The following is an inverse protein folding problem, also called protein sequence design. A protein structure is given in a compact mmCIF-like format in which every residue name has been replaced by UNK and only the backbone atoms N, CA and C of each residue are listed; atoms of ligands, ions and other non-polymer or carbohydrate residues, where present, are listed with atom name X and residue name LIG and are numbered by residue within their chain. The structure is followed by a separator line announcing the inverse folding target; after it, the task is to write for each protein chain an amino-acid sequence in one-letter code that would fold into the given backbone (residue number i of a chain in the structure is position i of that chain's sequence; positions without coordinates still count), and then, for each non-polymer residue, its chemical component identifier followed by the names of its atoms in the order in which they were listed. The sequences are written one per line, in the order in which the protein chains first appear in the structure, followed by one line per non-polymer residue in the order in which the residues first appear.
data_IF_703306730456
#
_entry.id   IF_703306730456
#
_cell.length_a   1.000
_cell.length_b   1.000
_cell.length_c   1.000
_cell.angle_alpha   90.00
_cell.angle_beta   90.00
_cell.angle_gamma   90.00
#
_symmetry.space_group_name_H-M   'P 1'
#
loop_
_entity.id
_entity.type
_entity.pdbx_description
1 polymer ?
#
# COMPACT_ATOMS: atom_id res chain seq x y z
N UNK A 1 37.24 45.52 -23.48
CA UNK A 1 36.73 44.28 -24.15
C UNK A 1 36.99 43.37 -22.90
N UNK A 2 35.92 43.80 -22.11
CA UNK A 2 34.90 43.06 -22.09
C UNK A 2 34.37 42.36 -20.86
N UNK A 3 33.88 42.65 -20.07
CA UNK A 3 33.28 41.35 -18.82
C UNK A 3 32.25 41.16 -19.24
N UNK A 4 32.23 40.02 -19.91
CA UNK A 4 30.73 39.30 -20.18
C UNK A 4 30.39 38.90 -18.75
N UNK A 5 29.16 39.87 -18.24
CA UNK A 5 28.65 39.05 -17.02
C UNK A 5 27.42 37.61 -17.52
N UNK A 6 28.52 36.40 -16.78
CA UNK A 6 27.84 34.98 -16.33
C UNK A 6 26.46 35.20 -16.52
N UNK A 7 25.55 34.17 -17.09
CA UNK A 7 24.00 34.09 -16.99
C UNK A 7 23.63 33.90 -15.97
N UNK A 8 22.70 33.84 -15.23
CA UNK A 8 21.91 33.09 -14.22
C UNK A 8 22.37 31.39 -14.08
N UNK A 9 22.34 30.57 -15.38
CA UNK A 9 22.44 29.45 -15.49
C UNK A 9 23.82 29.07 -15.37
N UNK A 10 25.00 29.75 -16.06
CA UNK A 10 26.38 29.49 -15.84
C UNK A 10 26.71 30.16 -14.61
N UNK A 11 26.54 30.60 -13.60
CA UNK A 11 26.98 30.74 -12.72
C UNK A 11 26.09 30.02 -11.52
N UNK A 12 25.04 29.12 -11.92
CA UNK A 12 24.19 27.98 -10.64
C UNK A 12 25.54 26.74 -11.29
N UNK A 13 25.43 26.80 -12.63
CA UNK A 13 26.63 25.66 -13.00
C UNK A 13 27.94 25.55 -12.54
N UNK A 14 28.38 26.89 -12.40
CA UNK A 14 29.78 27.08 -11.87
C UNK A 14 29.40 26.46 -10.08
N UNK A 15 28.77 27.25 -9.65
CA UNK A 15 28.57 27.30 -7.72
C UNK A 15 28.11 25.59 -7.63
N UNK A 16 27.43 24.82 -8.60
CA UNK A 16 27.25 23.70 -8.03
C UNK A 16 28.22 22.72 -8.43
N UNK A 17 29.36 23.03 -9.50
CA UNK A 17 30.57 21.93 -9.31
C UNK A 17 31.65 21.67 -8.27
N UNK A 18 30.85 21.30 -6.95
CA UNK A 18 31.73 21.09 -5.94
C UNK A 18 33.07 20.02 -5.80
N UNK A 19 32.95 19.70 -6.74
CA UNK A 19 33.69 18.61 -7.08
C UNK A 19 35.70 19.02 -6.52
N UNK A 20 35.76 20.33 -6.61
CA UNK A 20 37.48 20.79 -6.46
C UNK A 20 37.29 20.60 -4.66
N UNK A 21 36.55 20.11 -4.05
CA UNK A 21 36.53 19.82 -2.54
C UNK A 21 36.61 18.28 -2.07
N UNK A 22 36.90 17.61 -3.11
CA UNK A 22 36.82 16.10 -2.72
C UNK A 22 37.72 15.40 -3.15
N UNK A 23 38.95 14.90 -2.24
CA UNK A 23 39.03 13.71 -2.50
C UNK A 23 39.19 12.70 -3.46
N UNK A 24 39.92 12.67 -4.76
CA UNK A 24 39.55 11.99 -5.36
C UNK A 24 40.08 10.70 -4.90
N UNK A 25 38.98 9.82 -5.35
CA UNK A 25 38.64 8.23 -4.62
C UNK A 25 38.98 7.59 -5.54
N UNK A 26 40.19 6.94 -5.76
CA UNK A 26 40.58 5.73 -6.78
C UNK A 26 39.71 4.51 -6.67
N UNK A 27 38.77 4.19 -7.09
CA UNK A 27 38.31 3.42 -7.24
C UNK A 27 38.27 1.76 -8.22
N UNK A 28 39.83 2.17 -9.08
CA UNK A 28 40.22 1.15 -9.59
C UNK A 28 40.41 -0.12 -9.12
N UNK A 29 41.38 0.19 -7.67
CA UNK A 29 41.95 -0.85 -7.23
C UNK A 29 41.50 -1.71 -6.28
N UNK A 30 40.11 -1.31 -5.38
CA UNK A 30 39.51 -1.81 -4.98
C UNK A 30 38.14 -2.32 -5.82
N UNK A 31 38.19 -1.80 -6.68
CA UNK A 31 37.05 -2.91 -8.04
C UNK A 31 38.20 -4.04 -8.49
N UNK A 32 39.04 -3.90 -9.13
CA UNK A 32 40.02 -4.71 -9.70
C UNK A 32 40.27 -5.72 -8.46
N UNK A 33 40.44 -5.95 -7.07
CA UNK A 33 39.98 -6.72 -6.26
C UNK A 33 38.94 -7.73 -5.92
N UNK A 34 38.07 -6.78 -6.04
CA UNK A 34 36.26 -6.93 -6.06
C UNK A 34 36.24 -8.40 -7.33
N UNK A 35 36.73 -8.40 -8.47
CA UNK A 35 36.56 -8.98 -9.47
C UNK A 35 37.49 -9.69 -9.68
N UNK A 36 38.92 -9.84 -8.44
CA UNK A 36 39.47 -11.13 -8.72
C UNK A 36 40.73 -10.99 -9.75
N UNK A 37 40.51 -9.67 -10.31
CA UNK A 37 41.93 -9.10 -11.19
C UNK A 37 42.87 -8.21 -10.75
N UNK A 38 42.95 -8.31 -9.42
CA UNK A 38 43.97 -7.71 -8.39
C UNK A 38 45.19 -8.59 -8.37
N UNK A 39 46.29 -8.56 -9.65
CA UNK A 39 47.17 -9.53 -8.87
C UNK A 39 48.54 -8.35 -8.84
N UNK A 40 49.24 -8.83 -7.42
CA UNK A 40 50.61 -8.06 -7.11
C UNK A 40 51.77 -8.97 -7.49
N UNK A 41 52.26 -8.08 -8.80
CA UNK A 41 53.38 -9.44 -9.05
C UNK A 41 54.81 -8.62 -7.91
N UNK A 42 55.30 -9.54 -7.59
CA UNK A 42 56.33 -9.29 -6.89
C UNK A 42 56.93 -10.68 -6.24
N UNK A 43 58.50 -11.23 -7.28
CA UNK A 43 59.19 -11.68 -6.98
C UNK A 43 60.40 -12.54 -5.99
N UNK A 44 60.80 -13.67 -6.52
CA UNK A 44 61.76 -14.07 -5.38
C UNK A 44 61.78 -14.24 -3.61
N UNK A 45 61.62 -15.93 -3.60
CA UNK A 45 62.56 -17.19 -3.81
C UNK A 45 61.34 -17.51 -2.54
N UNK A 46 61.57 -18.99 -2.83
CA UNK A 46 62.85 -19.92 -2.99
C UNK A 46 62.39 -21.37 -3.42
N UNK A 47 63.44 -22.38 -3.92
CA UNK A 47 63.07 -23.30 -4.70
C UNK A 47 62.30 -24.81 -3.72
N UNK A 48 61.20 -25.70 -4.30
CA UNK A 48 61.50 -27.07 -3.78
C UNK A 48 60.21 -27.90 -5.07
N UNK A 49 61.03 -29.09 -5.36
CA UNK A 49 60.10 -29.42 -6.33
C UNK A 49 61.16 -31.26 -6.35
N UNK A 50 60.17 -32.60 -6.95
CA UNK A 50 58.88 -32.86 -6.57
C UNK A 50 58.86 -34.13 -6.12
N UNK A 51 57.85 -35.33 -6.00
CA UNK A 51 58.14 -35.86 -7.03
C UNK A 51 56.36 -36.61 -7.75
N UNK A 52 56.15 -36.79 -9.05
CA UNK A 52 55.92 -37.97 -10.03
C UNK A 52 54.15 -37.84 -9.66
N UNK A 53 53.82 -38.37 -11.28
CA UNK A 53 52.86 -38.87 -11.24
C UNK A 53 50.96 -38.56 -11.53
N UNK A 54 50.15 -38.64 -12.59
CA UNK A 54 50.39 -39.30 -13.52
C UNK A 54 48.97 -38.71 -14.51
N UNK A 55 49.29 -38.63 -15.92
CA UNK A 55 48.39 -38.26 -16.76
C UNK A 55 47.52 -39.87 -17.28
N UNK A 56 46.29 -39.63 -17.72
CA UNK A 56 46.06 -39.88 -19.33
C UNK A 56 44.63 -38.99 -19.51
N UNK A 57 44.47 -38.30 -21.03
CA UNK A 57 44.72 -38.98 -22.28
C UNK A 57 43.38 -39.51 -22.25
N UNK A 58 42.46 -38.81 -23.32
CA UNK A 58 41.74 -39.65 -24.23
C UNK A 58 41.33 -38.27 -25.13
N UNK A 59 41.54 -38.27 -26.42
CA UNK A 59 40.64 -37.76 -27.51
C UNK A 59 40.86 -39.26 -28.68
N UNK A 60 39.38 -39.33 -28.91
CA UNK A 60 39.02 -39.92 -30.08
C UNK A 60 38.19 -39.89 -31.17
N UNK A 61 38.60 -39.23 -32.24
CA UNK A 61 38.09 -39.61 -33.87
C UNK A 61 38.07 -40.62 -34.51
N UNK A 62 36.73 -40.92 -34.83
CA UNK A 62 36.92 -41.79 -35.69
C UNK A 62 36.15 -41.51 -36.70
N UNK A 63 36.58 -41.84 -38.15
CA UNK A 63 36.02 -41.66 -39.82
C UNK A 63 35.38 -42.65 -40.21
N UNK A 64 34.15 -42.27 -41.18
CA UNK A 64 33.88 -42.79 -42.05
C UNK A 64 34.14 -44.61 -42.64
N UNK A 65 33.50 -45.58 -42.88
CA UNK A 65 33.35 -46.37 -44.01
C UNK A 65 31.66 -46.60 -44.60
N UNK A 66 31.80 -46.74 -45.59
CA UNK A 66 30.48 -46.66 -46.37
C UNK A 66 30.33 -48.79 -46.71
N UNK A 67 28.88 -48.64 -47.34
CA UNK A 67 28.45 -50.10 -47.42
C UNK A 67 27.41 -50.46 -47.42
N UNK A 68 26.47 -50.02 -49.06
CA UNK A 68 25.87 -50.41 -49.90
C UNK A 68 24.52 -51.45 -49.06
N UNK A 69 23.18 -50.72 -49.31
CA UNK A 69 22.25 -51.70 -50.20
C UNK A 69 21.33 -50.92 -51.01
N UNK A 70 20.94 -51.16 -52.23
CA UNK A 70 20.18 -50.68 -52.77
C UNK A 70 18.59 -50.74 -52.47
N UNK A 71 17.45 -49.90 -52.39
CA UNK A 71 15.58 -50.56 -52.97
C UNK A 71 15.20 -48.85 -53.61
N UNK A 72 15.09 -49.16 -54.28
CA UNK A 72 14.15 -47.97 -55.29
C UNK A 72 12.87 -48.00 -54.87
N UNK A 73 11.86 -46.64 -54.51
CA UNK A 73 10.41 -46.33 -55.13
C UNK A 73 10.75 -45.16 -55.01
N UNK A 74 9.43 -44.50 -56.57
CA UNK A 74 9.45 -43.69 -57.27
C UNK A 74 8.75 -42.36 -56.34
N UNK A 75 9.06 -41.42 -56.48
CA UNK A 75 7.71 -40.05 -57.44
C UNK A 75 7.26 -39.67 -55.81
N UNK A 76 6.87 -37.92 -55.54
CA UNK A 76 7.18 -37.05 -56.80
C UNK A 76 7.76 -35.86 -55.92
N UNK A 77 8.60 -34.95 -57.01
CA UNK A 77 8.73 -33.36 -56.66
C UNK A 77 7.57 -32.78 -56.19
N UNK A 78 7.23 -32.18 -55.28
CA UNK A 78 6.58 -30.85 -54.95
C UNK A 78 7.64 -29.99 -54.55
N UNK A 79 7.27 -28.70 -55.37
CA UNK A 79 8.38 -27.71 -55.08
C UNK A 79 8.27 -26.81 -53.72
N UNK A 80 9.49 -26.98 -53.02
CA UNK A 80 9.15 -26.18 -52.20
C UNK A 80 9.50 -24.50 -52.02
N UNK A 81 8.60 -24.24 -52.01
CA UNK A 81 8.74 -22.60 -52.45
C UNK A 81 6.70 -22.19 -51.76
N UNK A 82 6.53 -22.30 -50.51
CA UNK A 82 5.99 -21.94 -49.78
C UNK A 82 5.33 -21.96 -48.27
N UNK A 83 6.59 -22.51 -47.41
CA UNK A 83 6.48 -22.92 -45.83
C UNK A 83 6.96 -21.62 -45.60
N UNK A 84 7.99 -20.85 -46.06
CA UNK A 84 8.30 -19.84 -45.11
C UNK A 84 7.51 -18.83 -44.63
N UNK A 85 6.51 -18.34 -45.27
CA UNK A 85 5.64 -17.57 -45.02
C UNK A 85 4.93 -17.56 -44.03
N UNK A 86 4.24 -19.11 -43.84
CA UNK A 86 3.11 -19.40 -42.75
C UNK A 86 4.04 -19.72 -41.82
N UNK A 87 5.14 -19.50 -41.31
CA UNK A 87 5.57 -19.76 -39.98
C UNK A 87 6.04 -18.77 -39.45
N UNK A 88 6.25 -17.59 -40.13
CA UNK A 88 6.18 -16.05 -39.77
C UNK A 88 4.96 -15.29 -39.27
N UNK A 89 3.70 -15.76 -40.07
CA UNK A 89 2.33 -15.60 -39.54
C UNK A 89 2.01 -15.98 -38.52
N UNK A 90 2.47 -17.48 -37.95
CA UNK A 90 2.78 -18.44 -36.52
C UNK A 90 3.17 -17.18 -35.25
N UNK A 91 4.70 -17.26 -36.06
CA UNK A 91 5.37 -15.94 -34.54
C UNK A 91 4.94 -14.76 -34.41
N UNK A 92 3.96 -14.29 -35.54
CA UNK A 92 3.47 -12.93 -35.59
C UNK A 92 2.42 -12.97 -34.81
N UNK A 93 1.13 -13.71 -35.07
CA UNK A 93 0.05 -13.84 -34.50
C UNK A 93 0.30 -14.84 -32.55
N UNK A 94 0.96 -15.49 -32.99
CA UNK A 94 1.69 -16.24 -31.59
C UNK A 94 2.35 -15.39 -30.75
N UNK A 95 3.09 -14.45 -30.88
CA UNK A 95 3.44 -13.60 -29.89
C UNK A 95 3.08 -12.72 -29.48
N UNK A 96 1.56 -12.86 -29.49
CA UNK A 96 0.88 -11.46 -28.48
C UNK A 96 -0.43 -11.90 -27.51
N UNK A 97 0.08 -13.65 -27.36
CA UNK A 97 -0.22 -13.97 -26.08
C UNK A 97 0.11 -14.52 -24.68
N UNK A 98 1.64 -14.02 -24.79
CA UNK A 98 2.59 -14.18 -23.65
C UNK A 98 3.39 -13.19 -23.05
N UNK A 99 2.78 -11.59 -22.68
CA UNK A 99 3.48 -10.78 -22.13
C UNK A 99 2.11 -10.70 -20.69
N UNK A 100 1.80 -11.13 -20.37
CA UNK A 100 0.96 -11.46 -19.11
C UNK A 100 0.92 -12.70 -18.25
N UNK A 101 1.89 -12.95 -18.35
CA UNK A 101 2.43 -14.41 -17.75
C UNK A 101 3.66 -13.96 -16.69
N UNK A 102 3.15 -13.94 -15.64
CA UNK A 102 4.02 -13.36 -14.43
C UNK A 102 6.07 -14.27 -14.63
N UNK A 103 6.65 -13.61 -14.98
CA UNK A 103 8.04 -14.15 -15.16
C UNK A 103 8.76 -12.85 -13.57
N UNK A 104 9.09 -13.32 -12.59
CA UNK A 104 9.94 -12.93 -11.44
C UNK A 104 10.57 -11.73 -12.02
N UNK A 105 10.23 -10.75 -11.50
CA UNK A 105 10.92 -9.12 -11.94
C UNK A 105 11.97 -9.19 -10.17
N UNK A 106 12.76 -9.89 -10.91
CA UNK A 106 14.44 -9.59 -9.99
C UNK A 106 14.66 -8.13 -10.05
N UNK A 107 14.27 -7.28 -8.97
CA UNK A 107 15.62 -6.68 -8.49
C UNK A 107 15.44 -7.02 -7.34
N UNK A 108 16.46 -7.03 -6.19
CA UNK A 108 16.50 -7.71 -4.82
C UNK A 108 15.95 -6.45 -4.17
N UNK A 109 15.10 -6.88 -3.66
CA UNK A 109 14.71 -6.36 -1.90
C UNK A 109 12.77 -6.57 -1.95
N UNK A 110 12.63 -7.95 -1.71
CA UNK A 110 11.57 -8.30 -1.12
C UNK A 110 10.65 -9.28 -2.53
N UNK A 111 10.88 -10.34 -3.12
CA UNK A 111 10.00 -11.07 -3.97
C UNK A 111 8.36 -11.40 -3.31
N UNK A 112 7.80 -10.93 -3.85
CA UNK A 112 6.23 -11.53 -4.08
C UNK A 112 5.94 -12.10 -5.48
N UNK A 113 4.68 -12.73 -5.37
CA UNK A 113 3.83 -13.42 -6.25
C UNK A 113 2.46 -12.81 -6.20
N UNK A 114 2.10 -11.89 -7.08
CA UNK A 114 0.69 -12.11 -7.62
C UNK A 114 0.14 -13.05 -7.63
N UNK A 115 -1.50 -13.42 -7.12
CA UNK A 115 -2.12 -14.83 -7.05
C UNK A 115 -3.71 -13.74 -7.33
N UNK A 116 -4.70 -14.59 -7.98
CA UNK A 116 -5.66 -14.50 -8.15
C UNK A 116 -6.62 -13.90 -6.47
N UNK A 117 -7.88 -12.73 -6.96
CA UNK A 117 -8.38 -12.74 -5.87
C UNK A 117 -8.78 -13.39 -5.34
N UNK A 118 -9.01 -13.67 -3.95
CA UNK A 118 -9.69 -14.64 -2.80
C UNK A 118 -9.76 -14.01 -1.77
N UNK A 119 -11.23 -13.72 -0.78
CA UNK A 119 -11.13 -13.81 0.54
C UNK A 119 -10.06 -13.91 1.41
N UNK A 120 -9.62 -13.02 2.46
CA UNK A 120 -8.55 -13.57 3.32
C UNK A 120 -9.06 -13.43 4.86
N UNK A 121 -8.56 -14.36 6.04
CA UNK A 121 -9.53 -14.69 6.80
C UNK A 121 -8.89 -13.33 7.92
N UNK A 122 -9.80 -13.07 8.95
CA UNK A 122 -9.59 -12.00 9.21
C UNK A 122 -8.73 -12.79 10.78
N UNK A 123 -9.04 -13.39 11.40
CA UNK A 123 -9.44 -14.09 12.72
C UNK A 123 -8.65 -15.60 12.33
N UNK A 124 -8.24 -16.18 13.36
CA UNK A 124 -8.35 -17.74 13.53
C UNK A 124 -9.30 -18.63 13.53
N UNK A 125 -10.52 -17.89 13.80
CA UNK A 125 -11.64 -18.37 14.59
C UNK A 125 -12.58 -18.21 13.18
N UNK A 126 -12.73 -17.03 12.51
CA UNK A 126 -13.55 -17.24 11.42
C UNK A 126 -13.37 -15.37 11.03
N UNK A 127 -14.35 -14.62 10.30
CA UNK A 127 -14.33 -13.47 9.65
C UNK A 127 -13.28 -12.95 9.11
N UNK A 128 -14.24 -12.40 7.51
CA UNK A 128 -13.49 -12.52 6.10
C UNK A 128 -13.20 -11.02 5.73
N UNK A 129 -11.62 -10.72 5.33
CA UNK A 129 -11.76 -9.72 4.35
C UNK A 129 -12.09 -10.29 3.42
N UNK A 130 -12.86 -9.18 2.63
CA UNK A 130 -13.92 -9.86 1.45
C UNK A 130 -14.35 -8.61 0.46
N UNK A 131 -14.04 -8.78 -1.02
CA UNK A 131 -14.55 -7.50 -1.53
C UNK A 131 -16.65 -8.01 -1.68
N UNK A 132 -17.57 -7.37 -1.19
CA UNK A 132 -19.18 -7.62 -1.34
C UNK A 132 -18.98 -7.96 -3.01
N UNK A 133 -20.13 -8.72 -3.06
CA UNK A 133 -20.80 -9.02 -4.35
C UNK A 133 -21.03 -8.02 -5.15
N UNK A 134 -21.68 -7.15 -4.86
CA UNK A 134 -21.71 -5.57 -5.49
C UNK A 134 -20.78 -4.70 -5.61
N UNK A 135 -20.61 -3.73 -6.62
CA UNK A 135 -19.22 -3.30 -6.56
C UNK A 135 -20.54 -1.72 -6.13
N UNK A 136 -19.50 -0.80 -5.85
CA UNK A 136 -20.35 0.39 -5.78
C UNK A 136 -20.63 1.23 -7.47
N UNK A 137 -21.80 1.73 -7.39
CA UNK A 137 -21.76 2.56 -8.58
C UNK A 137 -21.70 3.97 -8.25
N UNK A 138 -22.04 4.79 -9.22
CA UNK A 138 -21.98 6.09 -8.91
C UNK A 138 -23.31 6.62 -8.78
N UNK A 139 -23.37 6.97 -7.63
CA UNK A 139 -24.61 7.54 -7.27
C UNK A 139 -25.39 8.37 -8.42
N UNK A 140 -26.64 8.49 -8.90
CA UNK A 140 -27.27 9.48 -9.92
C UNK A 140 -26.68 10.97 -9.23
N UNK A 141 -27.17 11.83 -10.30
CA UNK A 141 -26.91 12.76 -10.22
C UNK A 141 -27.62 13.54 -8.71
N UNK A 142 -26.70 13.95 -7.86
CA UNK A 142 -27.50 14.16 -6.37
C UNK A 142 -28.54 15.45 -7.28
N UNK A 143 -30.19 15.17 -6.96
CA UNK A 143 -30.65 16.63 -6.47
C UNK A 143 -30.21 17.66 -5.81
N UNK A 144 -29.72 18.68 -6.41
CA UNK A 144 -29.17 19.63 -5.51
C UNK A 144 -30.25 19.90 -4.30
N UNK A 145 -28.93 19.60 -3.09
CA UNK A 145 -29.39 19.87 -1.62
C UNK A 145 -30.47 20.64 -1.08
N UNK A 146 -31.60 20.47 -0.67
CA UNK A 146 -32.28 20.99 -0.56
C UNK A 146 -32.57 22.04 0.78
N UNK A 147 -33.29 23.25 1.02
CA UNK A 147 -32.56 23.98 2.26
C UNK A 147 -32.67 23.35 3.32
N UNK A 148 -33.58 22.51 3.55
CA UNK A 148 -33.93 21.50 4.36
C UNK A 148 -32.56 21.10 4.98
N UNK A 149 -31.97 20.11 3.42
CA UNK A 149 -30.58 19.76 3.96
C UNK A 149 -29.20 20.53 4.30
N UNK A 150 -29.54 21.37 3.46
CA UNK A 150 -28.24 22.82 4.38
C UNK A 150 -28.64 22.64 5.93
N UNK A 151 -30.08 23.02 5.65
CA UNK A 151 -30.41 23.57 7.41
C UNK A 151 -29.83 22.33 8.34
N UNK A 152 -30.49 21.11 8.05
CA UNK A 152 -29.74 20.24 8.77
C UNK A 152 -28.44 19.56 8.89
N UNK A 153 -27.92 20.28 7.83
CA UNK A 153 -25.67 20.40 7.96
C UNK A 153 -25.36 21.10 8.69
N UNK A 154 -26.02 22.36 8.64
CA UNK A 154 -25.57 23.22 9.69
C UNK A 154 -25.65 23.53 11.06
N UNK A 155 -27.17 22.68 11.53
CA UNK A 155 -27.34 22.19 12.72
C UNK A 155 -26.56 21.00 13.53
N UNK A 156 -25.93 20.49 12.51
CA UNK A 156 -25.51 19.23 12.87
C UNK A 156 -23.70 19.89 12.91
N UNK A 157 -23.47 20.44 12.25
CA UNK A 157 -22.26 21.38 13.00
C UNK A 157 -21.91 22.10 13.97
N UNK A 158 -23.27 23.09 14.02
CA UNK A 158 -23.68 23.72 15.38
C UNK A 158 -23.31 22.73 16.83
N UNK A 159 -24.22 21.45 16.25
CA UNK A 159 -24.04 20.80 17.33
C UNK A 159 -22.82 20.29 18.06
N UNK A 160 -22.19 19.24 16.86
CA UNK A 160 -20.85 19.11 17.42
C UNK A 160 -19.57 20.09 17.58
N UNK A 161 -19.72 21.32 17.24
CA UNK A 161 -19.17 22.59 18.02
C UNK A 161 -19.44 22.91 19.01
N UNK A 162 -20.50 22.91 19.73
CA UNK A 162 -21.30 23.03 20.94
C UNK A 162 -20.57 22.02 21.96
N UNK A 163 -20.56 20.60 21.54
CA UNK A 163 -19.81 19.73 22.36
C UNK A 163 -18.02 19.84 22.42
N UNK A 164 -17.85 20.51 21.63
CA UNK A 164 -16.05 20.79 21.65
C UNK A 164 -16.20 21.29 22.74
N UNK A 165 -16.82 22.63 23.05
CA UNK A 165 -16.18 23.36 23.57
C UNK A 165 -16.82 23.46 25.15
N UNK A 166 -18.05 22.57 25.66
CA UNK A 166 -17.98 22.20 26.83
C UNK A 166 -17.85 20.64 27.27
N UNK A 167 -16.84 20.25 26.53
CA UNK A 167 -15.91 18.75 26.92
C UNK A 167 -14.66 19.24 27.15
N UNK A 168 -13.85 18.84 28.40
CA UNK A 168 -12.53 18.92 28.53
C UNK A 168 -11.47 17.92 27.70
N UNK A 169 -10.42 18.28 26.86
CA UNK A 169 -9.50 17.21 26.56
C UNK A 169 -9.57 16.11 26.61
N UNK A 170 -9.89 14.83 26.49
CA UNK A 170 -10.08 13.65 26.19
C UNK A 170 -11.53 13.16 26.36
N UNK A 171 -12.57 13.73 26.76
CA UNK A 171 -13.72 13.91 26.77
C UNK A 171 -14.49 13.57 25.75
N UNK A 172 -15.64 12.22 25.45
CA UNK A 172 -16.51 12.06 24.60
C UNK A 172 -17.76 12.01 25.08
N UNK A 173 -18.44 12.76 23.73
CA UNK A 173 -20.09 12.82 24.39
C UNK A 173 -20.80 12.09 23.36
N UNK A 174 -21.96 11.51 23.28
CA UNK A 174 -22.90 10.86 22.22
C UNK A 174 -23.86 11.74 22.84
N UNK A 175 -24.62 12.64 21.73
CA UNK A 175 -25.93 13.84 21.14
C UNK A 175 -26.60 13.24 20.40
N UNK A 176 -27.96 13.62 20.75
CA UNK A 176 -29.46 13.59 19.82
C UNK A 176 -29.35 14.72 19.28
N UNK A 177 -30.12 15.23 18.09
CA UNK A 177 -30.48 16.34 17.41
C UNK A 177 -32.13 15.78 16.75
N UNK A 178 -32.77 16.79 17.58
CA UNK A 178 -34.44 16.57 17.26
C UNK A 178 -35.07 17.90 16.78
N UNK A 179 -35.56 17.68 15.63
CA UNK A 179 -36.73 18.66 15.47
C UNK A 179 -37.89 18.86 16.63
N UNK A 180 -38.28 20.50 17.30
CA UNK A 180 -39.21 20.03 18.06
C UNK A 180 -40.35 20.48 17.45
N UNK A 181 -40.59 20.96 16.11
CA UNK A 181 -42.06 21.32 15.21
C UNK A 181 -42.42 20.05 14.68
N UNK A 182 -41.52 19.03 14.89
CA UNK A 182 -42.16 17.73 14.05
C UNK A 182 -42.05 16.25 14.94
N UNK A 183 -42.89 15.00 14.41
CA UNK A 183 -42.38 14.07 14.69
C UNK A 183 -41.51 13.29 14.11
N UNK A 184 -40.13 13.77 14.14
CA UNK A 184 -38.70 13.12 13.28
C UNK A 184 -38.10 12.15 14.42
N UNK A 185 -37.58 10.95 13.71
CA UNK A 185 -36.42 10.53 14.46
C UNK A 185 -35.43 11.57 14.96
N UNK A 186 -34.71 10.88 15.95
CA UNK A 186 -33.65 11.87 16.14
C UNK A 186 -32.37 11.92 15.30
N UNK A 187 -31.15 12.20 15.34
CA UNK A 187 -30.11 11.98 14.67
C UNK A 187 -28.78 11.66 15.76
N UNK A 188 -28.88 10.77 15.68
CA UNK A 188 -27.47 10.23 17.22
C UNK A 188 -26.32 10.64 16.10
N UNK A 189 -25.50 11.69 17.42
CA UNK A 189 -24.16 12.02 16.43
C UNK A 189 -23.33 11.56 17.51
N UNK A 190 -22.34 11.66 17.68
CA UNK A 190 -20.43 10.94 18.28
C UNK A 190 -19.83 11.98 18.05
N UNK A 191 -19.43 12.84 19.58
CA UNK A 191 -18.22 13.28 19.64
C UNK A 191 -16.97 12.63 20.30
N UNK A 192 -16.47 11.93 19.56
CA UNK A 192 -15.30 11.37 19.43
C UNK A 192 -13.82 11.37 18.42
N UNK A 193 -13.34 13.04 19.12
CA UNK A 193 -12.30 13.37 18.32
C UNK A 193 -11.21 12.07 18.48
N UNK A 194 -10.22 11.84 17.41
CA UNK A 194 -8.85 11.57 17.68
C UNK A 194 -7.82 11.60 18.53
N UNK A 195 -7.00 11.29 19.49
CA UNK A 195 -5.45 11.54 19.58
C UNK A 195 -4.95 11.45 18.78
N UNK A 196 -3.97 12.68 18.54
CA UNK A 196 -2.90 12.96 17.75
C UNK A 196 -1.73 13.44 17.89
N UNK A 197 -0.87 12.93 17.98
CA UNK A 197 0.51 12.85 17.99
C UNK A 197 1.34 13.35 16.98
N UNK A 198 2.30 14.26 17.16
CA UNK A 198 3.62 14.42 15.79
C UNK A 198 4.58 13.83 15.88
N UNK A 199 5.01 13.00 17.24
CA UNK A 199 6.16 11.86 17.01
C UNK A 199 5.70 10.34 17.88
N UNK A 200 6.19 9.72 16.60
CA UNK A 200 5.96 8.31 16.96
C UNK A 200 6.48 7.50 18.56
N UNK A 201 7.47 8.14 19.75
CA UNK A 201 7.49 8.36 20.70
C UNK A 201 6.10 8.07 21.84
N UNK A 202 5.69 9.08 21.65
CA UNK A 202 4.20 9.39 22.63
C UNK A 202 3.26 8.81 22.41
N UNK A 203 2.91 8.37 20.67
CA UNK A 203 1.80 7.54 20.26
C UNK A 203 2.08 6.16 20.96
N UNK A 204 3.59 5.70 20.50
CA UNK A 204 3.82 4.15 21.00
C UNK A 204 3.12 4.26 22.08
N UNK A 205 3.65 5.33 23.32
CA UNK A 205 3.52 5.36 24.87
C UNK A 205 2.11 5.40 25.11
N UNK A 206 1.30 6.43 24.15
CA UNK A 206 -0.52 6.02 24.56
C UNK A 206 -1.20 4.98 24.29
N UNK A 207 -0.59 4.38 23.00
CA UNK A 207 -0.97 3.09 22.39
C UNK A 207 -0.82 2.12 23.46
N UNK A 208 0.24 1.50 23.96
CA UNK A 208 0.49 0.78 24.96
C UNK A 208 -0.55 1.18 26.38
N UNK A 209 -0.49 2.42 26.72
CA UNK A 209 -1.39 2.98 27.90
C UNK A 209 -2.84 3.14 27.68
N UNK A 210 -3.46 3.09 26.19
CA UNK A 210 -5.07 3.12 26.06
C UNK A 210 -5.01 1.40 25.46
N UNK A 211 -4.28 0.91 25.48
CA UNK A 211 -4.13 -0.53 25.04
C UNK A 211 -4.72 -0.39 23.09
N UNK A 212 -4.31 0.16 22.17
CA UNK A 212 -5.03 0.16 21.20
C UNK A 212 -3.98 -0.64 20.43
N UNK A 213 -4.23 -1.10 19.10
CA UNK A 213 -3.25 -1.89 18.96
C UNK A 213 -2.20 -0.62 17.71
N UNK A 214 -1.07 -1.20 18.14
CA UNK A 214 0.30 -1.04 17.56
C UNK A 214 0.47 -1.01 16.29
N UNK A 215 0.42 0.34 15.09
CA UNK A 215 0.98 0.32 13.74
C UNK A 215 2.61 0.22 14.26
N UNK A 216 3.67 0.09 13.98
CA UNK A 216 4.91 -0.40 13.43
C UNK A 216 4.98 0.90 12.74
N UNK A 217 6.45 1.55 12.58
CA UNK A 217 6.99 2.15 11.61
C UNK A 217 7.42 1.03 10.44
N UNK A 218 7.17 1.60 9.15
CA UNK A 218 7.63 0.90 7.99
C UNK A 218 9.20 0.95 7.93
N UNK A 219 9.33 -0.63 7.55
CA UNK A 219 11.23 -0.64 7.51
C UNK A 219 11.78 -0.22 6.12
N UNK A 220 10.86 0.10 5.21
CA UNK A 220 10.81 0.22 3.98
C UNK A 220 10.09 1.72 3.31
N UNK A 221 9.78 2.63 4.01
CA UNK A 221 9.75 3.95 3.69
C UNK A 221 10.08 4.69 2.48
N UNK A 222 9.72 5.24 0.80
CA UNK A 222 10.72 5.77 0.39
C UNK A 222 10.78 7.16 0.98
N UNK A 223 12.12 7.57 0.18
CA UNK A 223 13.27 8.82 0.74
C UNK A 223 12.45 10.13 0.34
N UNK A 224 12.08 10.52 1.46
CA UNK A 224 10.71 12.22 1.63
C UNK A 224 9.74 11.79 2.17
N UNK A 225 9.27 10.59 2.33
CA UNK A 225 8.29 10.72 3.43
C UNK A 225 8.37 10.27 4.58
N UNK A 226 8.07 11.65 5.59
CA UNK A 226 7.83 11.94 6.75
C UNK A 226 6.81 11.52 7.45
N UNK A 227 6.68 11.04 8.16
CA UNK A 227 5.76 10.89 9.91
C UNK A 227 5.18 12.40 9.61
N UNK A 228 3.78 12.71 9.62
CA UNK A 228 3.29 13.82 10.02
C UNK A 228 2.17 13.95 11.43
N UNK A 229 1.50 12.66 11.37
CA UNK A 229 0.70 12.33 12.71
C UNK A 229 0.95 11.11 12.50
N UNK A 230 0.49 10.93 13.78
CA UNK A 230 0.25 9.50 14.52
C UNK A 230 -1.63 9.82 15.32
N UNK A 231 -1.97 8.99 15.25
CA UNK A 231 -3.35 8.88 15.68
C UNK A 231 -3.95 7.65 16.27
N UNK A 232 -4.56 7.61 17.20
CA UNK A 232 -5.33 6.70 17.96
C UNK A 232 -6.67 7.15 18.01
N UNK A 233 -7.83 6.26 17.51
CA UNK A 233 -9.18 6.61 17.45
C UNK A 233 -10.01 5.76 18.45
N UNK A 234 -10.66 6.80 19.08
CA UNK A 234 -11.61 5.89 19.99
C UNK A 234 -13.07 5.78 19.61
N UNK A 235 -13.66 4.86 20.15
CA UNK A 235 -14.81 3.93 19.76
C UNK A 235 -15.56 3.92 20.79
N UNK A 236 -17.40 4.25 20.64
CA UNK A 236 -18.10 3.73 21.53
C UNK A 236 -17.90 1.92 21.66
N UNK A 237 -18.21 1.77 22.59
CA UNK A 237 -18.40 -0.11 22.99
C UNK A 237 -20.05 -0.36 22.67
N UNK A 238 -20.83 0.25 23.16
CA UNK A 238 -22.06 0.46 22.85
C UNK A 238 -22.61 1.80 22.81
N UNK A 239 -23.27 2.02 21.68
CA UNK A 239 -24.23 2.97 21.41
C UNK A 239 -25.68 2.90 21.87
N UNK A 240 -25.92 3.55 22.76
CA UNK A 240 -27.61 3.70 23.39
C UNK A 240 -28.26 3.98 22.06
N UNK A 241 -29.78 3.95 22.37
CA UNK A 241 -30.56 4.02 21.53
C UNK A 241 -31.40 5.63 22.40
N UNK A 242 -31.80 6.44 21.58
CA UNK A 242 -31.80 7.83 21.70
C UNK A 242 -33.07 7.99 23.03
N UNK A 243 -33.88 6.50 23.10
CA UNK A 243 -34.85 7.20 24.19
C UNK A 243 -34.22 6.78 25.81
N UNK A 244 -32.85 6.73 25.84
CA UNK A 244 -31.96 6.46 26.97
C UNK A 244 -31.72 8.14 27.42
N UNK A 245 -31.71 8.84 26.45
CA UNK A 245 -31.19 10.40 26.80
C UNK A 245 -32.52 11.36 27.55
N UNK A 246 -33.51 10.28 28.14
CA UNK A 246 -34.10 11.30 28.94
C UNK A 246 -33.65 11.95 30.33
N UNK A 247 -33.47 13.12 31.06
CA UNK A 247 -33.09 13.60 31.81
C UNK A 247 -31.96 14.27 31.55
N UNK A 248 -30.96 14.22 30.51
CA UNK A 248 -30.04 14.41 30.54
C UNK A 248 -29.93 16.38 29.62
N UNK A 249 -28.66 16.66 29.41
CA UNK A 249 -28.65 18.19 29.28
C UNK A 249 -28.89 18.64 27.50
N UNK A 250 -29.92 19.31 27.75
CA UNK A 250 -30.63 20.04 26.64
C UNK A 250 -30.16 21.62 26.42
N UNK A 251 -29.58 21.28 25.14
CA UNK A 251 -29.23 22.71 24.18
C UNK A 251 -30.44 23.29 22.81
N UNK A 252 -30.58 24.45 22.78
CA UNK A 252 -31.26 25.12 22.10
C UNK A 252 -30.54 25.54 20.64
N UNK A 253 -30.73 24.85 19.53
CA UNK A 253 -29.70 24.98 18.27
C UNK A 253 -30.31 26.23 17.68
N UNK A 254 -31.65 26.93 17.33
CA UNK A 254 -32.32 27.59 17.05
C UNK A 254 -33.14 26.88 16.01
N UNK A 255 -34.19 27.57 15.18
CA UNK A 255 -34.94 26.91 14.23
C UNK A 255 -35.62 25.25 14.62
N UNK A 256 -35.87 25.36 15.81
CA UNK A 256 -37.10 24.57 16.62
C UNK A 256 -35.81 22.98 16.47
N UNK A 257 -34.47 23.36 16.26
CA UNK A 257 -33.70 22.09 16.96
C UNK A 257 -32.81 22.11 18.46
N UNK A 258 -33.20 21.37 19.01
CA UNK A 258 -33.21 20.77 19.86
C UNK A 258 -31.90 19.68 20.19
N UNK A 259 -31.01 20.10 20.95
CA UNK A 259 -29.36 18.82 21.20
C UNK A 259 -29.78 18.16 22.15
N UNK A 260 -30.31 17.38 22.73
CA UNK A 260 -29.53 16.62 24.22
C UNK A 260 -28.57 15.48 24.05
N UNK A 261 -27.88 15.66 25.08
CA UNK A 261 -26.31 15.24 24.77
C UNK A 261 -26.04 14.31 25.90
N UNK A 262 -25.20 13.71 26.22
CA UNK A 262 -24.54 13.17 27.52
C UNK A 262 -22.65 12.94 27.35
N UNK A 263 -22.31 12.98 28.71
CA UNK A 263 -20.94 12.62 28.33
C UNK A 263 -20.81 11.47 28.43
N UNK A 264 -20.19 10.73 27.62
CA UNK A 264 -19.54 9.20 27.83
C UNK A 264 -18.59 8.84 29.05
N UNK A 265 -18.90 7.52 29.66
CA UNK A 265 -17.91 7.47 30.65
C UNK A 265 -16.71 6.71 30.15
N UNK A 266 -15.55 6.65 30.56
CA UNK A 266 -14.37 6.02 29.97
C UNK A 266 -14.50 4.92 29.82
N UNK A 267 -15.30 3.95 30.72
CA UNK A 267 -15.67 2.52 30.52
C UNK A 267 -16.60 2.04 28.93
N UNK A 268 -17.08 2.98 28.44
CA UNK A 268 -17.85 3.03 27.28
C UNK A 268 -16.88 3.24 26.57
N UNK A 269 -15.85 3.39 26.34
CA UNK A 269 -14.62 3.94 25.09
C UNK A 269 -14.04 3.24 24.97
N UNK A 270 -13.77 2.86 23.26
CA UNK A 270 -12.21 1.38 23.66
C UNK A 270 -11.54 2.59 22.08
N UNK A 271 -10.52 1.57 22.39
CA UNK A 271 -8.99 2.14 21.89
C UNK A 271 -9.06 1.60 20.27
N UNK A 272 -9.83 0.71 19.74
CA UNK A 272 -9.55 -0.44 18.89
C UNK A 272 -9.10 0.12 17.16
N UNK A 273 -8.58 1.42 17.02
CA UNK A 273 -8.40 1.99 15.57
C UNK A 273 -7.15 2.99 16.37
N UNK A 274 -5.87 2.51 15.00
CA UNK A 274 -4.35 3.85 15.54
C UNK A 274 -3.94 3.90 13.57
N UNK A 275 -3.30 4.85 13.95
CA UNK A 275 -2.80 4.69 12.39
C UNK A 275 -1.66 5.69 12.14
N UNK A 276 -0.31 5.53 11.21
CA UNK A 276 0.33 6.75 11.09
C UNK A 276 0.18 7.11 10.05
N UNK A 277 0.40 8.11 9.40
CA UNK A 277 0.66 8.97 8.36
C UNK A 277 1.75 9.69 8.16
N UNK A 278 2.32 9.28 6.95
CA UNK A 278 3.46 9.73 6.37
C UNK A 278 3.04 10.80 5.13
N UNK A 279 3.54 11.95 5.04
CA UNK A 279 3.56 12.49 3.76
C UNK A 279 4.73 13.22 3.11
N UNK A 280 4.82 13.60 1.62
CA UNK A 280 5.42 14.23 1.33
C UNK A 280 5.15 14.86 0.15
N UNK A 281 5.03 16.29 0.16
CA UNK A 281 4.08 17.32 -0.60
C UNK A 281 2.94 16.84 -0.23
N UNK A 282 2.21 16.71 -1.73
CA UNK A 282 0.73 16.17 -1.40
C UNK A 282 0.46 14.85 -1.17
N UNK A 283 1.97 13.93 -1.64
CA UNK A 283 1.52 12.47 -1.31
C UNK A 283 1.04 12.22 -0.02
N UNK A 284 0.10 11.51 0.11
CA UNK A 284 -0.30 10.35 1.96
C UNK A 284 -0.38 9.34 1.91
N UNK A 285 0.54 8.99 2.60
CA UNK A 285 0.74 6.97 2.67
C UNK A 285 0.17 7.17 4.49
N UNK A 286 -1.21 6.64 4.28
CA UNK A 286 -1.87 6.32 5.58
C UNK A 286 -2.23 4.77 5.86
N UNK A 287 -0.82 3.96 7.48
CA UNK A 287 -1.08 3.04 7.69
C UNK A 287 -2.09 2.51 9.07
N UNK A 288 -2.90 1.81 9.17
CA UNK A 288 -3.65 1.85 10.02
C UNK A 288 -3.68 0.46 10.76
N UNK A 289 -4.23 0.04 11.51
CA UNK A 289 -4.42 -1.21 12.69
C UNK A 289 -5.59 -1.27 13.00
N UNK A 290 -6.42 -2.12 13.13
CA UNK A 290 -7.96 -2.10 13.88
C UNK A 290 -7.97 -3.05 14.36
N UNK A 291 -8.54 -3.75 15.51
CA UNK A 291 -9.06 -4.79 16.09
C UNK A 291 -10.45 -5.24 14.99
N UNK A 292 -10.22 -6.70 15.04
CA UNK A 292 -11.76 -6.92 14.37
C UNK A 292 -12.40 -7.44 15.94
N UNK A 293 -13.90 -7.62 15.15
CA UNK A 293 -14.99 -8.30 16.22
C UNK A 293 -14.91 -9.83 15.32
N UNK A 294 -15.20 -10.76 16.12
CA UNK A 294 -14.35 -11.61 15.58
C UNK A 294 -15.98 -12.08 15.09
N UNK A 295 -16.99 -11.51 15.67
CA UNK A 295 -18.92 -11.74 15.32
C UNK A 295 -18.89 -10.99 14.07
N UNK A 296 -18.48 -10.42 13.62
CA UNK A 296 -18.42 -9.48 12.73
C UNK A 296 -18.27 -10.46 11.08
N UNK A 297 -19.40 -10.46 10.11
CA UNK A 297 -19.79 -10.82 9.29
C UNK A 297 -20.26 -9.57 8.11
N UNK A 298 -19.33 -9.27 6.66
CA UNK A 298 -17.62 -9.76 6.96
C UNK A 298 -16.96 -9.01 7.92
N UNK A 299 -15.62 -9.41 8.52
CA UNK A 299 -14.91 -8.53 9.17
C UNK A 299 -14.06 -7.22 8.87
N UNK A 300 -14.05 -7.08 7.63
CA UNK A 300 -13.49 -6.37 6.74
C UNK A 300 -14.20 -6.11 5.45
N UNK A 301 -15.43 -5.11 4.79
CA UNK A 301 -15.87 -4.81 3.52
C UNK A 301 -14.70 -4.44 2.99
N UNK A 302 -13.94 -3.97 1.90
CA UNK A 302 -13.56 -4.04 0.72
C UNK A 302 -14.21 -3.47 -0.30
N UNK A 303 -14.15 -1.80 -0.27
CA UNK A 303 -14.64 -0.63 -0.73
C UNK A 303 -14.28 -0.94 -2.20
N UNK A 304 -15.01 -1.12 -3.52
CA UNK A 304 -14.39 -1.37 -5.33
C UNK A 304 -15.58 -1.10 -6.34
N UNK A 305 -15.03 -0.74 -7.43
CA UNK A 305 -16.17 -0.32 -8.53
C UNK A 305 -15.88 -1.26 -9.40
N UNK A 306 -16.38 -2.10 -10.44
CA UNK A 306 -16.32 -2.70 -11.39
C UNK A 306 -14.71 -2.38 -12.28
N UNK A 307 -14.54 -1.19 -11.77
CA UNK A 307 -12.66 -0.84 -12.84
C UNK A 307 -12.00 -1.10 -11.85
N UNK A 308 -11.94 -1.14 -10.48
CA UNK A 308 -11.45 -1.45 -9.57
C UNK A 308 -10.51 -2.74 -9.83
N UNK A 309 -9.06 -2.85 -10.20
CA UNK A 309 -8.70 -4.00 -9.71
C UNK A 309 -8.26 -4.61 -8.66
N UNK A 310 -8.35 -5.91 -8.96
CA UNK A 310 -8.40 -6.20 -7.03
C UNK A 310 -7.61 -7.64 -7.14
N UNK A 311 -6.58 -7.65 -6.67
CA UNK A 311 -5.82 -9.20 -6.36
C UNK A 311 -5.08 -9.26 -4.81
N UNK A 312 -4.58 -10.92 -4.91
CA UNK A 312 -4.15 -10.88 -3.69
C UNK A 312 -2.26 -10.84 -4.53
N UNK A 313 -1.73 -10.39 -2.97
CA UNK A 313 -0.32 -10.39 -3.40
C UNK A 313 0.17 -11.39 -1.73
N UNK A 314 0.93 -11.98 -2.43
CA UNK A 314 1.82 -13.07 -1.54
C UNK A 314 3.54 -12.80 -1.45
N UNK A 315 3.53 -12.21 -0.25
CA UNK A 315 4.63 -11.80 0.60
C UNK A 315 5.52 -13.02 1.64
N UNK A 316 6.65 -13.55 1.43
CA UNK A 316 7.34 -14.76 2.23
C UNK A 316 5.88 -15.52 2.69
N UNK A 317 4.89 -16.00 2.29
CA UNK A 317 3.83 -16.86 2.28
C UNK A 317 2.75 -15.94 3.29
N UNK A 318 2.98 -14.69 3.46
CA UNK A 318 1.60 -14.09 4.46
C UNK A 318 1.26 -13.20 3.21
N UNK A 319 -0.28 -13.52 3.00
CA UNK A 319 -0.94 -12.80 1.84
C UNK A 319 -1.49 -11.10 2.02
N UNK A 320 -1.92 -10.35 1.02
CA UNK A 320 -2.70 -9.09 1.41
C UNK A 320 -3.98 -9.11 0.50
N UNK A 321 -4.69 -8.14 0.18
CA UNK A 321 -5.41 -8.64 -0.77
C UNK A 321 -5.11 -6.56 -1.17
N UNK A 322 -4.42 -6.27 -2.63
CA UNK A 322 -4.45 -5.13 -2.96
C UNK A 322 -5.43 -4.55 -3.91
N UNK A 323 -5.83 -3.49 -4.20
CA UNK A 323 -7.00 -2.86 -4.92
C UNK A 323 -6.18 -1.15 -5.35
N UNK A 324 -6.79 -1.09 -6.88
CA UNK A 324 -6.01 -0.37 -7.59
C UNK A 324 -7.32 0.61 -8.43
N UNK A 325 -7.84 1.40 -8.13
CA UNK A 325 -9.12 1.86 -9.19
C UNK A 325 -8.50 2.33 -10.40
N UNK A 326 -9.01 2.39 -11.36
CA UNK A 326 -8.83 2.99 -12.98
C UNK A 326 -8.61 4.32 -13.15
N UNK A 327 -7.71 5.06 -13.05
CA UNK A 327 -7.85 6.50 -13.89
C UNK A 327 -8.43 7.28 -14.01
N UNK A 328 -9.87 6.58 -14.39
CA UNK A 328 -11.00 6.79 -15.16
C UNK A 328 -12.33 6.78 -14.18
N UNK A 329 -12.12 6.75 -13.04
CA UNK A 329 -12.97 6.21 -11.95
C UNK A 329 -13.85 6.97 -11.87
N UNK A 330 -15.64 7.32 -11.62
CA UNK A 330 -16.16 8.15 -11.82
C UNK A 330 -16.50 8.34 -10.00
N UNK A 331 -16.18 7.16 -9.35
CA UNK A 331 -16.64 7.32 -8.03
C UNK A 331 -14.86 7.45 -7.14
N UNK A 332 -14.70 9.06 -6.23
CA UNK A 332 -13.67 9.16 -5.70
C UNK A 332 -13.60 7.76 -4.32
N UNK A 333 -12.87 7.04 -4.62
CA UNK A 333 -12.76 5.70 -3.35
C UNK A 333 -11.60 6.70 -2.64
N UNK A 334 -11.56 7.18 -2.06
CA UNK A 334 -10.19 7.53 -1.37
C UNK A 334 -9.24 7.58 -1.37
N UNK A 335 -8.91 6.33 -2.49
CA UNK A 335 -7.40 6.09 -2.73
C UNK A 335 -6.92 5.62 -3.98
N UNK A 336 -6.04 5.71 -4.25
CA UNK A 336 -5.22 5.54 -5.31
C UNK A 336 -5.02 3.90 -5.30
N UNK A 337 -3.82 3.59 -3.79
CA UNK A 337 -3.58 2.08 -4.15
C UNK A 337 -3.98 2.11 -2.81
N UNK A 338 -4.65 0.41 -2.02
CA UNK A 338 -4.93 0.20 -1.22
C UNK A 338 -4.87 -1.49 -0.79
N UNK A 339 -4.04 -1.46 0.33
CA UNK A 339 -3.29 -2.80 1.14
C UNK A 339 -3.79 -3.35 1.78
N UNK A 340 -4.91 -4.11 2.19
CA UNK A 340 -5.39 -4.67 3.43
C UNK A 340 -4.79 -6.24 3.19
N UNK A 341 -4.36 -6.43 5.25
CA UNK A 341 -4.19 -7.76 5.62
C UNK A 341 -4.20 -8.01 6.68
N UNK A 342 -4.30 -9.07 7.36
CA UNK A 342 -4.44 -9.50 8.61
C UNK A 342 -3.47 -10.00 9.72
N UNK A 343 -3.38 -10.14 10.88
CA UNK A 343 -2.55 -10.84 11.78
C UNK A 343 -3.80 -11.57 12.61
N UNK A 344 -4.02 -12.63 11.88
CA UNK A 344 -5.13 -13.84 12.60
C UNK A 344 -4.94 -14.22 14.19
N UNK A 345 -3.63 -14.35 14.51
CA UNK A 345 -3.05 -14.30 15.98
C UNK A 345 -3.14 -13.43 16.81
N UNK A 346 -3.07 -12.26 16.44
CA UNK A 346 -3.37 -10.74 17.04
C UNK A 346 -4.74 -10.73 17.00
N UNK A 347 -5.55 -10.75 16.05
CA UNK A 347 -6.94 -10.04 15.82
C UNK A 347 -7.01 -9.34 15.42
N UNK A 348 -6.03 -8.47 14.51
CA UNK A 348 -5.90 -7.34 13.44
C UNK A 348 -5.92 -7.40 12.47
N UNK A 349 -6.80 -6.07 12.10
CA UNK A 349 -6.82 -6.07 10.53
C UNK A 349 -5.90 -4.52 10.31
N UNK A 350 -5.14 -4.83 9.03
CA UNK A 350 -4.08 -3.57 8.72
C UNK A 350 -4.55 -3.29 7.09
N UNK A 351 -4.80 -2.11 7.13
CA UNK A 351 -4.69 -1.02 6.39
C UNK A 351 -3.90 -0.32 6.11
N UNK A 352 -3.09 -0.28 4.56
CA UNK A 352 -2.70 1.05 4.08
C UNK A 352 -3.20 1.68 2.68
N UNK A 353 -3.06 2.69 2.45
CA UNK A 353 -3.71 3.63 1.81
C UNK A 353 -2.79 4.78 1.03
N UNK A 354 -2.57 4.84 -0.35
CA UNK A 354 -2.11 5.79 -0.73
C UNK A 354 -3.34 7.06 -1.29
N UNK A 355 -2.89 8.15 -0.88
CA UNK A 355 -4.00 9.38 -1.36
C UNK A 355 -3.16 10.45 -2.58
N UNK A 356 -4.00 10.14 -3.46
CA UNK A 356 -2.70 11.32 -4.40
C UNK A 356 -3.38 11.09 -5.78
N UNK A 357 -3.59 12.69 -6.68
CA UNK A 357 -4.42 12.47 -7.40
C UNK A 357 -3.55 12.18 -8.42
N UNK A 358 -2.25 12.28 -8.75
CA UNK A 358 -0.85 11.52 -9.42
C UNK A 358 -0.11 10.56 -8.90
N UNK A 359 -0.34 9.46 -8.71
CA UNK A 359 1.03 9.07 -7.67
C UNK A 359 2.52 9.20 -8.09
N UNK A 360 2.98 9.81 -7.36
CA UNK A 360 4.64 9.23 -6.94
C UNK A 360 5.14 8.09 -7.20
N UNK A 361 4.40 7.88 -6.00
CA UNK A 361 4.24 6.30 -5.62
C UNK A 361 3.98 4.59 -6.62
N UNK A 362 4.78 3.96 -6.83
CA UNK A 362 4.76 2.86 -7.35
C UNK A 362 3.94 1.80 -7.20
N UNK A 363 3.48 0.77 -7.46
CA UNK A 363 2.77 -0.42 -6.64
C UNK A 363 3.79 -1.43 -5.98
N UNK A 364 5.00 -1.59 -6.93
CA UNK A 364 5.94 -2.05 -6.38
C UNK A 364 7.15 -1.60 -4.84
N UNK A 365 7.00 -0.16 -4.55
CA UNK A 365 7.29 0.94 -3.58
C UNK A 365 6.01 0.36 -2.68
N UNK A 366 4.73 0.70 -3.12
CA UNK A 366 3.72 0.55 -2.11
C UNK A 366 3.85 -0.80 -1.19
N UNK A 367 4.15 -2.12 -2.06
CA UNK A 367 4.14 -3.18 -1.74
C UNK A 367 5.05 -3.65 -1.00
N UNK A 368 6.41 -2.81 -1.23
CA UNK A 368 7.64 -3.00 -0.20
C UNK A 368 7.41 -2.24 1.14
N UNK A 369 6.62 -1.34 1.18
CA UNK A 369 6.16 -0.91 2.62
C UNK A 369 5.23 -1.31 2.91
N UNK A 370 4.37 -2.59 2.85
CA UNK A 370 3.44 -2.89 3.50
C UNK A 370 4.54 -4.32 3.91
N UNK A 371 5.07 -4.61 2.94
CA UNK A 371 6.26 -6.12 3.22
C UNK A 371 7.15 -5.69 4.53
N UNK A 372 7.37 -4.78 4.48
CA UNK A 372 8.77 -4.07 5.77
C UNK A 372 7.85 -3.64 6.93
N UNK A 373 6.56 -3.64 7.21
CA UNK A 373 5.26 -4.11 8.13
C UNK A 373 5.56 -5.88 8.60
N UNK A 374 5.11 -5.99 7.52
CA UNK A 374 4.76 -7.39 8.24
C UNK A 374 6.06 -8.60 8.24
N UNK A 375 7.00 -8.08 8.33
CA UNK A 375 8.30 -9.00 8.91
C UNK A 375 8.87 -8.94 10.08
#
# INVERSE_FOLDING_TARGET
MDKRELTQEERFLKDGDRSAGFTPVDVHEPVMKALGLGGTLSAAGELTSPPSGETPNIMRRLEAEAGTSRRRKRIPRIPVQGWAAALLVIVLLGGGYTRYSGELRQGAESQYKVLPYKPLPATNSGGMIMKPDEPLIPWPAQAQPSEEDELYKLKYSKGYNVIETLLNPGEYATYVIKRADREEEGHLGLYSPPIIFKDYSAYKTSAEKYHAPEVKQPGNMPEGYILDEALIKPSLIKVEDEKQFKGESEIDLGDNFRMTWKREKAENIAYDSSALVYKKGKSQVRISASRVDEKAEPAESLLWTETTKVENIDIGGKELIYLEPSSDEKIDLGYKYRLVWSDPEAQIIYNMSVREEEPELTKDEVIRIAAGMMN
#
